data_IF_979016122486
#
_entry.id   IF_979016122486
#
_cell.length_a   1.000
_cell.length_b   1.000
_cell.length_c   1.000
_cell.angle_alpha   90.00
_cell.angle_beta   90.00
_cell.angle_gamma   90.00
#
_symmetry.space_group_name_H-M   'P 1'
#
loop_
_entity.id
_entity.type
_entity.pdbx_description
1 polymer ?
#
# COMPACT_ATOMS: atom_id res chain seq x y z
N UNK A 1 9.95 12.71 21.24
CA UNK A 1 8.61 11.51 21.68
C UNK A 1 8.43 11.42 20.27
N UNK A 2 7.54 10.68 19.56
CA UNK A 2 7.22 9.82 18.69
C UNK A 2 6.06 10.59 18.41
N UNK A 3 5.25 11.46 17.56
CA UNK A 3 4.42 11.77 17.22
C UNK A 3 3.26 10.23 17.08
N UNK A 4 1.81 10.89 17.51
CA UNK A 4 1.09 10.09 17.37
C UNK A 4 0.43 9.51 15.70
N UNK A 5 0.47 8.43 15.56
CA UNK A 5 0.06 8.01 13.72
C UNK A 5 -1.28 8.35 13.75
N UNK A 6 -1.42 8.25 12.74
CA UNK A 6 -3.10 8.88 12.20
C UNK A 6 -3.65 7.81 12.57
N UNK A 7 -4.42 7.58 13.13
CA UNK A 7 -5.71 6.65 13.54
C UNK A 7 -6.24 5.79 11.99
N UNK A 8 -5.93 4.94 11.94
CA UNK A 8 -6.99 3.60 10.72
C UNK A 8 -8.05 4.39 10.63
N UNK A 9 -9.17 4.03 9.58
CA UNK A 9 -10.14 3.91 9.17
C UNK A 9 -10.68 2.51 10.02
N UNK A 10 -11.72 2.43 10.65
CA UNK A 10 -12.31 1.16 11.30
C UNK A 10 -13.15 0.45 10.23
N UNK A 11 -12.82 -0.71 10.93
CA UNK A 11 -13.90 -2.23 9.83
C UNK A 11 -15.19 -1.98 9.45
N UNK A 12 -15.85 -1.77 8.72
CA UNK A 12 -16.72 -1.85 8.27
C UNK A 12 -17.07 0.25 7.42
N UNK A 13 -15.85 0.64 7.50
CA UNK A 13 -16.29 1.74 6.67
C UNK A 13 -16.41 1.74 5.54
N UNK A 14 -16.91 2.36 4.51
CA UNK A 14 -17.41 2.40 3.43
C UNK A 14 -16.70 3.53 2.63
N UNK A 15 -15.74 3.51 1.08
CA UNK A 15 -15.33 4.75 0.99
C UNK A 15 -14.95 4.34 -0.46
N UNK A 16 -15.06 4.81 -1.18
CA UNK A 16 -15.46 4.75 -3.14
C UNK A 16 -16.06 3.41 -3.28
N UNK A 17 -17.09 2.84 -2.53
CA UNK A 17 -18.19 1.54 -2.97
C UNK A 17 -17.31 0.70 -2.03
N UNK A 18 -15.98 0.95 -1.24
CA UNK A 18 -15.06 -0.32 -0.74
C UNK A 18 -15.01 -0.75 0.58
N UNK A 19 -15.54 -1.60 1.10
CA UNK A 19 -15.84 -1.62 2.74
C UNK A 19 -14.37 -2.24 3.27
N UNK A 20 -14.03 -1.40 4.30
CA UNK A 20 -12.71 -1.91 4.70
C UNK A 20 -13.03 -2.88 6.17
N UNK A 21 -12.44 -3.95 5.74
CA UNK A 21 -12.35 -4.89 6.57
C UNK A 21 -11.31 -5.31 7.51
N UNK A 22 -10.47 -4.57 7.66
CA UNK A 22 -8.77 -4.71 8.52
C UNK A 22 -8.06 -3.95 8.21
N UNK A 23 -7.41 -3.03 8.86
CA UNK A 23 -5.86 -2.51 8.42
C UNK A 23 -4.57 -3.49 8.64
N UNK A 24 -3.95 -3.69 7.42
CA UNK A 24 -3.19 -4.74 6.87
C UNK A 24 -1.47 -4.21 7.05
N UNK A 25 -1.44 -2.72 7.00
CA UNK A 25 -0.07 -2.10 7.04
C UNK A 25 -0.44 -0.76 7.15
N UNK A 26 0.56 0.16 8.18
CA UNK A 26 0.88 1.31 8.19
C UNK A 26 2.35 1.81 7.93
N UNK A 27 2.74 2.68 6.81
CA UNK A 27 4.11 3.09 7.02
C UNK A 27 4.13 5.04 6.90
N UNK A 28 5.12 5.47 6.60
CA UNK A 28 5.48 6.73 6.20
C UNK A 28 4.72 7.24 5.34
N UNK A 29 4.13 6.80 4.44
CA UNK A 29 3.04 7.80 3.60
C UNK A 29 1.86 7.16 3.46
N UNK A 30 1.29 6.44 4.77
CA UNK A 30 -0.18 5.79 4.27
C UNK A 30 -0.48 4.56 5.19
N UNK A 31 -2.00 4.31 4.98
CA UNK A 31 -2.06 2.95 5.79
C UNK A 31 -3.00 2.18 4.24
N UNK A 32 -2.62 1.07 4.28
CA UNK A 32 -2.97 -0.06 3.75
C UNK A 32 -4.24 -0.90 4.56
N UNK A 33 -5.16 -1.02 3.94
CA UNK A 33 -6.24 -1.68 4.58
C UNK A 33 -6.62 -3.55 3.50
N UNK A 34 -7.21 -4.13 4.08
CA UNK A 34 -7.90 -5.03 3.16
C UNK A 34 -9.69 -4.59 3.31
N UNK A 35 -9.85 -4.59 2.11
CA UNK A 35 -11.13 -4.28 1.97
C UNK A 35 -12.35 -4.80 0.42
N UNK A 36 -14.02 -5.22 0.91
CA UNK A 36 -14.32 -6.01 -0.35
C UNK A 36 -14.52 -4.78 -0.93
N UNK A 37 -14.47 -5.11 -2.32
CA UNK A 37 -15.61 -4.68 -3.38
C UNK A 37 -17.02 -4.70 -3.58
N UNK A 38 -17.85 -3.95 -4.63
CA UNK A 38 -19.22 -4.39 -4.24
C UNK A 38 -19.34 -5.79 -4.85
N UNK A 39 -18.93 -6.22 -5.47
CA UNK A 39 -19.04 -7.86 -5.77
C UNK A 39 -18.24 -8.61 -4.62
N UNK A 40 -18.02 -8.69 -3.33
CA UNK A 40 -17.55 -9.42 -2.30
C UNK A 40 -15.97 -9.93 -2.45
N UNK A 41 -15.29 -9.48 -3.70
CA UNK A 41 -14.30 -9.35 -4.04
C UNK A 41 -12.78 -9.09 -3.03
N UNK A 42 -11.68 -9.75 -2.34
CA UNK A 42 -10.78 -9.13 -1.55
C UNK A 42 -9.96 -8.11 -2.78
N UNK A 43 -9.61 -6.79 -2.02
CA UNK A 43 -8.83 -5.94 -2.55
C UNK A 43 -7.79 -5.68 -1.33
N UNK A 44 -6.22 -4.94 -1.83
CA UNK A 44 -5.86 -3.66 -0.88
C UNK A 44 -6.51 -2.68 -1.26
N UNK A 45 -6.66 -1.84 -0.49
CA UNK A 45 -6.84 -0.34 -0.15
C UNK A 45 -5.51 0.43 0.18
N UNK A 46 -4.74 1.41 -0.67
CA UNK A 46 -3.52 2.20 -0.45
C UNK A 46 -4.57 3.40 0.05
N UNK A 47 -4.17 3.98 1.26
CA UNK A 47 -4.79 5.24 1.92
C UNK A 47 -3.51 6.29 1.93
N UNK A 48 -3.41 7.26 1.09
CA UNK A 48 -2.46 8.64 1.20
C UNK A 48 -3.05 9.24 3.09
N UNK A 49 -1.90 8.61 4.03
CA UNK A 49 -2.17 9.29 5.11
C UNK A 49 -1.17 9.78 5.79
N UNK A 50 0.15 10.43 5.14
CA UNK A 50 1.21 10.84 5.75
C UNK A 50 1.13 11.23 6.69
N UNK A 51 2.30 10.62 8.15
CA UNK A 51 1.96 10.85 9.47
C UNK A 51 2.71 12.16 9.93
N UNK A 52 3.96 12.69 8.92
CA UNK A 52 4.66 13.81 9.09
C UNK A 52 3.78 14.76 8.66
N UNK A 53 2.65 14.65 7.93
CA UNK A 53 1.46 16.06 7.59
C UNK A 53 0.21 15.70 8.00
N UNK A 54 -0.34 14.42 8.46
CA UNK A 54 -1.72 14.78 8.68
C UNK A 54 -2.16 13.50 10.18
N UNK A 55 -3.16 14.29 10.35
CA UNK A 55 -3.48 13.85 11.73
C UNK A 55 -5.02 13.07 11.60
N UNK A 56 -4.99 11.97 12.14
CA UNK A 56 -6.72 11.50 12.25
C UNK A 56 -7.12 11.27 13.69
N UNK A 57 -7.82 11.70 14.51
CA UNK A 57 -8.44 10.58 15.32
C UNK A 57 -8.94 9.27 15.37
N UNK A 58 -9.31 8.50 16.34
CA UNK A 58 -10.19 6.91 16.22
C UNK A 58 -11.62 8.03 15.73
N UNK A 59 -12.14 7.14 14.70
CA UNK A 59 -13.53 7.23 14.17
C UNK A 59 -13.78 8.77 13.42
N UNK A 60 -12.78 9.30 12.82
CA UNK A 60 -12.46 10.24 11.83
C UNK A 60 -12.59 9.82 10.73
N UNK A 61 -13.11 10.47 9.54
CA UNK A 61 -13.07 10.09 8.11
C UNK A 61 -11.98 10.88 7.87
N UNK A 62 -11.85 11.99 7.55
CA UNK A 62 -11.28 13.38 6.95
C UNK A 62 -9.99 13.50 8.15
N UNK A 63 -8.74 13.12 7.28
CA UNK A 63 -7.69 13.57 8.02
C UNK A 63 -7.72 15.22 8.09
N UNK A 64 -6.74 15.70 9.10
CA UNK A 64 -6.30 17.14 9.54
C UNK A 64 -5.09 17.21 8.89
N UNK A 65 -4.71 18.33 8.58
CA UNK A 65 -3.60 18.75 7.89
C UNK A 65 -3.73 20.33 8.30
N UNK A 66 -2.37 20.86 8.86
CA UNK A 66 -2.63 22.12 9.51
C UNK A 66 -1.72 22.92 8.37
N UNK A 67 -2.09 24.20 8.54
CA UNK A 67 -2.32 24.97 7.35
C UNK A 67 -0.93 25.31 7.17
N UNK A 68 -0.09 25.01 7.73
CA UNK A 68 1.67 25.51 7.11
C UNK A 68 2.00 23.93 6.09
N UNK A 69 1.44 22.89 6.65
CA UNK A 69 1.80 21.25 5.60
C UNK A 69 0.50 21.42 4.52
N UNK A 70 -0.10 22.02 4.52
CA UNK A 70 -1.21 22.03 3.34
C UNK A 70 -0.76 22.05 2.00
N UNK A 71 0.35 22.86 1.39
CA UNK A 71 1.26 23.00 0.26
C UNK A 71 1.57 21.64 -0.30
N UNK A 72 2.51 20.78 0.80
CA UNK A 72 3.29 20.02 1.21
C UNK A 72 2.39 18.93 0.92
N UNK A 73 1.30 18.73 1.83
CA UNK A 73 0.08 17.49 1.50
C UNK A 73 -0.54 17.00 0.05
N UNK A 74 -1.33 18.88 -0.14
CA UNK A 74 -1.60 18.40 -1.78
C UNK A 74 -0.64 18.57 -2.68
N UNK A 75 0.97 18.57 -2.72
CA UNK A 75 1.66 17.90 -3.51
C UNK A 75 1.87 16.65 -3.39
N UNK A 76 1.82 15.93 -2.65
CA UNK A 76 2.16 14.32 -2.05
C UNK A 76 0.58 13.71 -2.55
N UNK A 77 -0.34 14.43 -2.44
CA UNK A 77 -1.84 14.02 -3.06
C UNK A 77 -1.47 13.65 -4.91
N UNK A 78 -0.97 14.87 -5.36
CA UNK A 78 -1.16 14.15 -6.78
C UNK A 78 0.40 13.57 -6.88
N UNK A 79 1.17 13.31 -6.45
CA UNK A 79 2.28 12.28 -6.81
C UNK A 79 1.76 11.17 -6.65
N UNK A 80 0.80 10.36 -5.60
CA UNK A 80 0.07 9.66 -4.95
C UNK A 80 -0.96 9.32 -6.39
N UNK A 81 -1.41 9.94 -6.64
CA UNK A 81 -2.14 10.35 -7.42
C UNK A 81 -1.32 9.77 -9.19
N UNK A 82 -0.55 10.25 -9.37
CA UNK A 82 0.29 10.17 -10.78
C UNK A 82 0.66 8.95 -10.79
N UNK A 83 1.92 8.28 -9.29
CA UNK A 83 2.19 6.55 -8.99
C UNK A 83 1.21 5.99 -9.69
N UNK A 84 -0.21 6.09 -8.78
CA UNK A 84 -1.41 5.31 -9.33
C UNK A 84 -1.73 5.38 -11.02
N UNK A 85 -1.65 5.89 -11.15
CA UNK A 85 -1.75 6.31 -12.64
C UNK A 85 -1.01 5.43 -13.53
N UNK A 86 0.63 5.82 -13.46
CA UNK A 86 1.57 5.52 -13.78
C UNK A 86 1.89 3.51 -13.63
N UNK A 87 1.31 3.20 -12.51
CA UNK A 87 1.35 1.75 -11.57
C UNK A 87 -0.04 0.75 -12.69
N UNK A 88 -0.99 1.43 -12.79
CA UNK A 88 -1.88 1.22 -13.54
C UNK A 88 -2.01 0.12 -14.80
N UNK A 89 -1.25 1.15 -15.80
CA UNK A 89 -0.26 0.79 -16.94
C UNK A 89 0.37 -0.55 -17.21
N UNK A 90 0.78 -0.91 -16.02
CA UNK A 90 1.67 -2.16 -16.08
C UNK A 90 1.19 -3.17 -15.45
N UNK A 91 1.58 -3.92 -16.89
CA UNK A 91 0.75 -5.44 -16.19
C UNK A 91 1.81 -6.80 -16.63
N UNK A 92 2.46 -7.05 -15.44
CA UNK A 92 3.68 -7.45 -14.71
C UNK A 92 3.19 -8.61 -13.32
N UNK A 93 3.21 -9.54 -13.76
CA UNK A 93 3.38 -10.88 -12.40
C UNK A 93 3.95 -10.40 -11.31
N UNK A 94 5.18 -9.70 -11.65
CA UNK A 94 6.20 -9.27 -10.40
C UNK A 94 5.97 -8.09 -9.86
N UNK A 95 4.96 -7.10 -10.45
CA UNK A 95 3.98 -5.85 -10.03
C UNK A 95 2.55 -5.90 -9.91
N UNK A 96 2.66 -5.53 -8.37
CA UNK A 96 1.18 -5.58 -7.84
C UNK A 96 -0.08 -4.30 -8.97
N UNK A 97 -0.88 -5.44 -9.85
CA UNK A 97 -1.86 -4.35 -10.09
C UNK A 97 -2.95 -3.39 -9.80
N UNK A 98 -3.00 -2.10 -10.09
CA UNK A 98 -3.84 -1.04 -9.78
C UNK A 98 -4.76 -1.40 -10.46
N UNK A 99 -6.38 -1.63 -9.72
CA UNK A 99 -7.59 -1.48 -10.33
C UNK A 99 -7.90 -0.32 -10.76
N UNK A 100 -8.17 0.77 -9.66
CA UNK A 100 -8.41 1.80 -9.55
C UNK A 100 -7.85 3.04 -8.41
N UNK A 101 -8.60 4.28 -8.70
CA UNK A 101 -7.79 4.95 -7.67
C UNK A 101 -8.99 5.98 -7.78
N UNK A 102 -9.67 6.81 -6.72
CA UNK A 102 -10.16 7.82 -6.36
C UNK A 102 -9.50 8.67 -5.19
N UNK A 103 -10.85 9.87 -5.32
CA UNK A 103 -10.75 10.83 -4.37
C UNK A 103 -11.82 10.67 -3.30
N UNK A 104 -11.20 10.70 -1.81
CA UNK A 104 -12.67 10.82 -0.93
C UNK A 104 -12.26 11.05 0.25
N UNK A 105 -12.97 11.83 1.38
CA UNK A 105 -12.51 12.33 2.81
C UNK A 105 -11.54 13.24 2.94
N UNK A 106 -11.02 13.81 1.38
CA UNK A 106 -9.64 15.00 1.06
C UNK A 106 -8.81 14.36 1.11
N UNK A 107 -8.85 12.73 1.32
CA UNK A 107 -7.35 12.41 0.55
C UNK A 107 -7.69 11.17 -0.36
N UNK A 108 -6.80 10.51 -1.01
CA UNK A 108 -6.69 9.65 -2.21
C UNK A 108 -6.62 8.23 -1.78
N UNK A 109 -7.28 7.20 -2.54
CA UNK A 109 -7.27 6.10 -1.86
C UNK A 109 -6.43 5.01 -3.55
N UNK A 110 -6.20 3.92 -3.81
CA UNK A 110 -5.72 3.53 -4.36
C UNK A 110 -5.77 1.76 -4.25
N UNK A 111 -6.95 1.41 -5.15
CA UNK A 111 -7.20 -0.11 -5.43
C UNK A 111 -6.08 -0.88 -6.30
N UNK A 112 -5.82 -2.15 -5.06
CA UNK A 112 -4.81 -3.06 -5.68
C UNK A 112 -5.04 -4.22 -5.48
N UNK A 113 -4.83 -5.20 -6.45
CA UNK A 113 -4.42 -6.61 -6.12
C UNK A 113 -4.27 -7.51 -4.64
N UNK A 114 -5.09 -7.41 -4.02
CA UNK A 114 -4.91 -8.65 -2.44
C UNK A 114 -3.80 -9.55 -2.87
N UNK A 115 -2.97 -9.78 -2.88
CA UNK A 115 -1.93 -10.89 -2.76
C UNK A 115 -1.59 -11.54 -1.29
N UNK A 116 -2.44 -12.79 -1.42
CA UNK A 116 -2.53 -13.32 0.29
C UNK A 116 -0.77 -14.66 -0.06
N UNK A 117 -0.08 -13.80 1.17
CA UNK A 117 1.33 -14.49 1.46
C UNK A 117 1.95 -13.93 2.37
N UNK A 118 3.34 -14.52 2.28
CA UNK A 118 4.16 -13.77 3.38
C UNK A 118 4.99 -12.42 2.97
N UNK A 119 5.57 -11.56 3.74
CA UNK A 119 6.86 -10.93 3.29
C UNK A 119 8.39 -11.68 3.03
N UNK A 120 8.65 -11.22 2.42
CA UNK A 120 10.46 -11.88 2.09
C UNK A 120 10.88 -12.04 3.50
N UNK A 121 10.78 -10.97 4.38
CA UNK A 121 10.93 -10.89 5.84
C UNK A 121 10.43 -12.08 6.99
N UNK A 122 8.99 -12.28 6.95
CA UNK A 122 8.51 -12.85 7.48
C UNK A 122 9.30 -14.51 6.96
N UNK A 123 9.41 -14.80 5.62
CA UNK A 123 9.33 -16.19 5.51
C UNK A 123 10.87 -16.21 6.08
N UNK A 124 12.23 -14.89 5.44
CA UNK A 124 13.42 -15.37 6.57
C UNK A 124 13.38 -15.84 7.67
N UNK A 125 12.31 -15.08 8.37
CA UNK A 125 12.74 -15.40 10.20
C UNK A 125 11.80 -16.64 10.68
N UNK A 126 10.98 -16.90 9.67
CA UNK A 126 10.15 -18.32 9.78
C UNK A 126 11.14 -19.69 8.99
N UNK A 127 12.01 -19.50 8.45
CA UNK A 127 12.88 -20.51 8.19
C UNK A 127 14.36 -20.46 8.73
N UNK A 128 14.55 -19.38 9.43
CA UNK A 128 15.29 -19.63 10.48
C UNK A 128 14.98 -20.22 11.53
N UNK A 129 14.04 -20.01 12.41
CA UNK A 129 13.47 -20.42 13.41
C UNK A 129 12.96 -22.25 13.03
N UNK A 130 12.68 -22.32 12.19
CA UNK A 130 12.77 -23.84 11.40
C UNK A 130 13.89 -24.76 11.09
N UNK A 131 14.89 -24.01 11.19
CA UNK A 131 15.96 -24.72 10.84
C UNK A 131 16.09 -25.36 9.38
N UNK A 132 15.69 -24.27 8.46
CA UNK A 132 15.26 -24.77 6.84
C UNK A 132 16.32 -24.12 6.03
N UNK A 133 17.93 -23.93 6.75
CA UNK A 133 18.84 -23.41 5.76
C UNK A 133 18.80 -23.86 4.28
N UNK A 134 18.26 -25.00 4.08
CA UNK A 134 18.38 -25.19 2.71
C UNK A 134 17.54 -24.81 1.34
N UNK A 135 16.49 -23.73 1.94
CA UNK A 135 15.78 -22.77 1.26
C UNK A 135 16.21 -21.58 1.00
N UNK A 136 17.46 -21.28 1.43
CA UNK A 136 18.09 -20.38 1.15
C UNK A 136 19.55 -20.89 0.24
N UNK A 137 18.90 -21.60 -1.07
CA UNK A 137 19.92 -22.40 -1.90
C UNK A 137 20.47 -20.92 -3.01
N UNK A 138 21.32 -20.82 -3.26
CA UNK A 138 22.03 -19.91 -4.67
C UNK A 138 20.77 -19.97 -5.57
N UNK A 139 20.60 -20.65 -6.21
CA UNK A 139 19.50 -21.21 -6.89
C UNK A 139 18.06 -20.13 -6.79
N UNK A 140 17.94 -20.56 -5.66
CA UNK A 140 16.67 -20.20 -5.11
C UNK A 140 16.28 -18.48 -4.64
N UNK A 141 17.69 -17.70 -4.57
CA UNK A 141 17.98 -16.85 -4.12
C UNK A 141 18.12 -15.71 -5.52
N UNK A 142 18.87 -16.57 -6.48
CA UNK A 142 19.33 -16.46 -7.96
C UNK A 142 17.28 -15.83 -8.74
N UNK A 143 16.99 -17.06 -8.63
CA UNK A 143 15.76 -17.11 -8.91
C UNK A 143 14.44 -16.20 -8.59
N UNK A 144 14.26 -15.82 -7.18
CA UNK A 144 13.56 -14.68 -6.76
C UNK A 144 14.20 -13.18 -7.34
N UNK A 145 15.48 -13.13 -7.42
CA UNK A 145 15.53 -11.32 -7.64
C UNK A 145 15.88 -11.50 -9.37
N UNK A 146 15.96 -12.71 -10.07
CA UNK A 146 15.50 -12.47 -11.58
C UNK A 146 13.92 -12.05 -11.32
N UNK A 147 13.35 -12.54 -10.96
CA UNK A 147 11.77 -12.04 -10.60
C UNK A 147 11.54 -10.46 -10.72
N UNK A 148 12.19 -10.43 -9.19
CA UNK A 148 11.88 -8.84 -8.31
C UNK A 148 12.58 -8.03 -9.64
N UNK A 149 13.99 -8.57 -10.48
CA UNK A 149 14.43 -7.23 -11.72
C UNK A 149 14.00 -7.63 -12.74
N UNK A 150 13.03 -8.31 -13.19
CA UNK A 150 12.57 -8.33 -14.29
C UNK A 150 10.75 -6.71 -14.24
N UNK A 151 10.41 -7.42 -12.78
CA UNK A 151 9.70 -6.63 -12.50
C UNK A 151 10.20 -4.83 -12.53
N UNK A 152 11.00 -4.91 -11.77
CA UNK A 152 11.74 -3.58 -11.71
C UNK A 152 12.08 -2.74 -13.32
N UNK A 153 12.93 -3.88 -13.91
CA UNK A 153 13.02 -2.81 -15.34
C UNK A 153 11.61 -2.40 -16.30
N UNK A 154 10.19 -3.16 -16.22
CA UNK A 154 9.38 -2.84 -16.56
C UNK A 154 8.79 -1.50 -15.90
N UNK A 155 9.04 -1.20 -14.61
CA UNK A 155 8.89 -0.09 -13.90
C UNK A 155 9.46 1.06 -14.27
N UNK A 156 11.02 0.76 -14.29
CA UNK A 156 11.61 1.94 -14.57
C UNK A 156 11.27 2.31 -15.91
N UNK A 157 11.39 1.14 -16.85
CA UNK A 157 10.66 1.70 -18.27
C UNK A 157 9.24 2.83 -18.56
N UNK A 158 8.35 2.81 -17.24
CA UNK A 158 7.59 4.20 -17.33
C UNK A 158 7.59 4.93 -16.70
N UNK A 159 9.40 5.47 -16.51
CA UNK A 159 9.89 6.62 -15.42
C UNK A 159 9.45 6.70 -14.33
N UNK A 160 9.06 5.82 -13.75
CA UNK A 160 8.82 5.89 -12.01
C UNK A 160 10.04 5.84 -11.20
#
# INVERSE_FOLDING_TARGET
MSKPKPAPLPPGTVVGGYQIVKKLAAGGFGVVYLAEDPDKRLVALKEYLPASLAERSAGELIPRVKPDKQPLYRLGLKSFFEEGRSLAQIAHPSVVSVYNFFRENETVYMVMNYLQGDTLQDFIVTARELKRDKVFRESTIRSLFDEILRGLRIVHQYKM
#
